data_IF_894502347189
#
_entry.id   IF_894502347189
#
_cell.length_a   1.000
_cell.length_b   1.000
_cell.length_c   1.000
_cell.angle_alpha   90.00
_cell.angle_beta   90.00
_cell.angle_gamma   90.00
#
_symmetry.space_group_name_H-M   'P 1'
#
loop_
_entity.id
_entity.type
_entity.pdbx_description
1 polymer ?
#
# COMPACT_ATOMS: atom_id res chain seq x y z
N UNK A 1 -2.45 -15.52 18.20
CA UNK A 1 -2.34 -15.93 17.16
C UNK A 1 -2.26 -15.64 15.50
N UNK A 2 -1.35 -15.67 15.07
CA UNK A 2 -0.98 -15.03 13.81
C UNK A 2 -0.99 -16.03 12.84
N UNK A 3 -2.15 -16.43 11.62
CA UNK A 3 -1.74 -17.45 10.85
C UNK A 3 -0.91 -17.29 9.58
N UNK A 4 -0.57 -15.99 9.35
CA UNK A 4 0.35 -15.96 8.27
C UNK A 4 1.45 -15.42 8.02
N UNK A 5 1.84 -15.25 9.41
CA UNK A 5 2.73 -14.71 10.06
C UNK A 5 4.45 -15.11 9.17
N UNK A 6 4.52 -16.38 9.13
CA UNK A 6 6.33 -17.36 8.61
C UNK A 6 6.29 -16.87 7.37
N UNK A 7 5.39 -16.84 6.26
CA UNK A 7 5.68 -16.62 5.14
C UNK A 7 5.35 -15.51 4.34
N UNK A 8 4.92 -14.12 4.84
CA UNK A 8 5.02 -13.13 4.90
C UNK A 8 6.08 -12.49 5.72
N UNK A 9 6.80 -13.16 6.70
CA UNK A 9 8.03 -13.29 6.89
C UNK A 9 9.00 -12.95 6.48
N UNK A 10 8.63 -14.53 5.31
CA UNK A 10 10.02 -15.14 4.32
C UNK A 10 9.99 -13.79 3.27
N UNK A 11 8.77 -13.32 2.96
CA UNK A 11 8.69 -12.46 1.65
C UNK A 11 9.12 -10.77 2.10
N UNK A 12 9.29 -10.81 3.48
CA UNK A 12 10.07 -9.75 3.70
C UNK A 12 11.18 -9.61 4.10
N UNK A 13 11.67 -10.52 4.37
CA UNK A 13 13.03 -11.05 4.39
C UNK A 13 14.00 -11.20 3.12
N UNK A 14 13.00 -12.00 2.05
CA UNK A 14 13.71 -12.14 0.21
C UNK A 14 13.12 -10.63 -0.22
N UNK A 15 12.84 -9.49 0.09
CA UNK A 15 12.37 -8.40 -0.15
C UNK A 15 11.83 -8.61 -1.45
N UNK A 16 10.67 -9.42 -1.51
CA UNK A 16 9.79 -10.03 -2.60
C UNK A 16 8.05 -9.67 -1.82
N UNK A 17 7.89 -8.63 -1.49
CA UNK A 17 6.44 -8.51 -0.80
C UNK A 17 5.50 -9.25 -1.86
N UNK A 18 4.38 -9.13 -1.17
CA UNK A 18 2.87 -9.36 -2.00
C UNK A 18 2.47 -7.69 -2.48
N UNK A 19 2.68 -7.45 -3.65
CA UNK A 19 2.01 -5.78 -4.10
C UNK A 19 0.49 -6.34 -4.39
N UNK A 20 -0.27 -5.15 -3.90
CA UNK A 20 -1.74 -5.06 -3.79
C UNK A 20 -1.78 -3.90 -4.91
N UNK A 21 -2.52 -3.61 -5.74
CA UNK A 21 -3.57 -2.75 -6.30
C UNK A 21 -4.40 -2.20 -5.95
N UNK A 22 -4.74 -1.06 -5.28
CA UNK A 22 -6.12 -0.92 -4.82
C UNK A 22 -7.07 0.12 -5.61
N UNK A 23 -7.69 0.09 -6.15
CA UNK A 23 -8.45 1.01 -6.63
C UNK A 23 -9.60 1.46 -5.68
N UNK A 24 -9.39 2.73 -5.45
CA UNK A 24 -10.15 3.67 -4.67
C UNK A 24 -9.46 4.10 -3.25
N UNK A 25 -9.27 4.89 -2.55
CA UNK A 25 -8.79 5.00 -1.84
C UNK A 25 -10.03 6.14 -0.50
N UNK A 26 -11.07 5.32 -0.71
CA UNK A 26 -12.45 6.08 0.01
C UNK A 26 -12.49 4.98 1.48
N UNK A 27 -13.70 4.83 2.27
CA UNK A 27 -13.08 4.34 3.32
C UNK A 27 -12.70 2.74 3.21
N UNK A 28 -12.99 2.07 2.77
CA UNK A 28 -12.54 0.49 2.87
C UNK A 28 -11.27 0.08 2.12
N UNK A 29 -10.68 1.15 1.09
CA UNK A 29 -9.89 0.89 0.31
C UNK A 29 -8.63 1.42 1.38
N UNK A 30 -9.05 2.62 1.90
CA UNK A 30 -7.88 3.62 2.52
C UNK A 30 -8.00 2.65 4.01
N UNK A 31 -9.05 1.74 4.60
CA UNK A 31 -8.61 0.86 5.62
C UNK A 31 -8.25 -0.18 5.40
N UNK A 32 -8.12 -0.75 4.15
CA UNK A 32 -6.74 -1.77 3.23
C UNK A 32 -5.61 -1.11 3.52
N UNK A 33 -5.28 -0.07 2.50
CA UNK A 33 -4.18 0.12 2.54
C UNK A 33 -3.49 0.61 4.10
N UNK A 34 -4.07 1.29 5.28
CA UNK A 34 -3.57 1.52 6.80
C UNK A 34 -3.13 0.06 7.04
N UNK A 35 -3.86 -1.09 7.07
CA UNK A 35 -3.65 -2.18 7.02
C UNK A 35 -2.58 -2.94 6.53
N UNK A 36 -2.60 -3.04 5.45
CA UNK A 36 -1.62 -3.26 5.03
C UNK A 36 0.41 -2.54 5.11
N UNK A 37 -0.19 -1.47 5.17
CA UNK A 37 0.93 -0.38 5.88
C UNK A 37 1.60 -1.31 7.35
N UNK A 38 1.32 -1.87 8.21
CA UNK A 38 1.67 -2.57 9.42
C UNK A 38 1.67 -4.46 9.10
N UNK A 39 1.22 -4.71 8.09
CA UNK A 39 1.54 -6.10 7.65
C UNK A 39 3.09 -6.57 6.60
N UNK A 40 4.20 -6.78 7.93
CA UNK A 40 5.47 -6.66 6.78
C UNK A 40 5.66 -8.00 6.14
N UNK A 41 5.98 -7.63 4.70
CA UNK A 41 5.87 -9.02 3.70
C UNK A 41 4.80 -8.40 2.66
N UNK A 42 3.93 -7.69 2.78
CA UNK A 42 3.06 -6.92 2.19
C UNK A 42 2.90 -5.39 1.62
N UNK A 43 2.66 -4.86 0.78
CA UNK A 43 2.55 -3.72 0.48
C UNK A 43 1.47 -3.00 -0.37
N UNK A 44 0.56 -1.69 -0.37
CA UNK A 44 0.15 -1.46 -1.12
C UNK A 44 0.81 -0.45 -2.51
N UNK A 45 0.88 -1.64 -3.64
CA UNK A 45 2.38 -0.95 -4.41
C UNK A 45 1.86 0.37 -5.67
N UNK A 46 0.21 0.48 -5.66
CA UNK A 46 -0.11 1.03 -6.60
C UNK A 46 -1.77 1.93 -5.64
N UNK A 47 -2.20 2.87 -5.93
CA UNK A 47 -3.10 2.84 -5.37
C UNK A 47 -3.82 4.02 -6.49
N UNK A 48 -5.14 3.70 -7.06
CA UNK A 48 -5.57 4.51 -8.41
C UNK A 48 -6.83 5.17 -7.22
N UNK A 49 -6.71 6.58 -7.43
CA UNK A 49 -8.04 7.23 -6.98
C UNK A 49 -8.23 8.25 -8.15
N UNK A 50 -9.73 8.87 -7.96
CA UNK A 50 -10.32 9.98 -8.62
C UNK A 50 -9.92 11.14 -8.43
N UNK A 51 -9.77 11.04 -7.03
CA UNK A 51 -9.42 12.17 -6.65
C UNK A 51 -7.54 11.73 -5.70
N UNK A 52 -6.73 11.51 -6.07
CA UNK A 52 -4.72 11.61 -5.41
C UNK A 52 -4.30 12.22 -4.52
N UNK A 53 -4.95 13.24 -4.13
CA UNK A 53 -5.19 13.70 -2.65
C UNK A 53 -5.23 13.01 -1.50
N UNK A 54 -6.87 12.27 -1.90
CA UNK A 54 -7.43 11.20 -0.47
C UNK A 54 -6.18 10.32 -0.62
N UNK A 55 -5.68 9.73 -1.51
CA UNK A 55 -4.77 8.44 -1.48
C UNK A 55 -3.37 8.22 -0.83
N UNK A 56 -3.38 9.94 -1.58
CA UNK A 56 -1.78 11.03 -0.29
C UNK A 56 -2.26 11.05 0.84
N UNK A 57 -3.43 11.41 1.02
CA UNK A 57 -3.61 11.80 2.42
C UNK A 57 -3.15 10.22 3.60
N UNK A 58 -4.05 9.57 2.89
CA UNK A 58 -3.89 7.86 3.57
C UNK A 58 -2.75 7.50 3.93
N UNK A 59 -1.89 7.17 2.41
CA UNK A 59 -0.38 6.92 2.57
C UNK A 59 0.34 8.09 3.61
N UNK A 60 -0.05 9.37 3.29
CA UNK A 60 0.83 10.25 4.94
C UNK A 60 0.30 9.87 6.08
N UNK A 61 -1.16 9.19 6.20
CA UNK A 61 -1.20 9.04 7.75
C UNK A 61 -0.27 8.03 8.28
N UNK A 62 0.09 7.32 7.38
CA UNK A 62 0.77 5.93 7.39
C UNK A 62 2.41 5.96 7.57
N UNK A 63 2.76 7.46 7.59
CA UNK A 63 4.27 7.86 7.53
C UNK A 63 4.47 7.38 5.91
N UNK A 64 4.10 7.16 4.81
CA UNK A 64 4.48 6.87 3.84
C UNK A 64 4.86 7.72 2.68
N UNK A 65 4.65 9.22 3.00
CA UNK A 65 4.68 10.45 2.36
C UNK A 65 5.86 10.73 1.80
N UNK A 66 6.81 10.56 2.17
CA UNK A 66 8.36 10.29 1.22
C UNK A 66 8.59 9.24 0.17
N UNK A 67 7.81 8.62 0.11
CA UNK A 67 7.92 7.26 -1.09
C UNK A 67 7.09 7.03 -2.18
N UNK A 68 5.87 8.06 -2.23
CA UNK A 68 4.75 8.14 -3.07
C UNK A 68 5.34 8.93 -4.23
N UNK A 69 4.64 8.38 -5.52
CA UNK A 69 4.88 9.43 -6.60
C UNK A 69 3.39 9.51 -7.23
N UNK A 70 3.02 10.96 -7.41
CA UNK A 70 1.71 10.76 -8.20
C UNK A 70 1.90 10.72 -9.46
N UNK A 71 1.03 10.40 -10.16
CA UNK A 71 1.19 10.32 -11.86
C UNK A 71 -0.37 9.95 -12.16
N UNK A 72 -0.77 10.45 -13.91
CA UNK A 72 -2.06 9.92 -14.48
C UNK A 72 -1.73 9.28 -15.07
N UNK A 73 -0.84 8.72 -15.65
CA UNK A 73 0.20 7.20 -15.95
C UNK A 73 1.12 6.61 -15.40
N UNK A 74 0.78 5.31 -16.00
CA UNK A 74 1.20 4.23 -15.70
C UNK A 74 2.65 4.21 -15.98
N UNK A 75 3.37 5.19 -17.26
CA UNK A 75 4.32 5.01 -17.27
C UNK A 75 5.54 5.73 -16.57
N UNK A 76 4.90 6.28 -15.68
CA UNK A 76 6.00 7.01 -14.45
C UNK A 76 6.80 6.53 -13.12
N UNK A 77 5.97 5.22 -13.12
CA UNK A 77 6.25 4.12 -12.06
C UNK A 77 7.34 3.08 -12.62
#
# INVERSE_FOLDING_TARGET
MQLFTPLLAERQQSNNPVRAAIIGAGKFGGGLIVQLAQCPGMEAAVVADLNPERARAVLDSCGLADRVVITETADAI
#
